data_IF_488574189870
#
_entry.id   IF_488574189870
#
_cell.length_a   1.000
_cell.length_b   1.000
_cell.length_c   1.000
_cell.angle_alpha   90.00
_cell.angle_beta   90.00
_cell.angle_gamma   90.00
#
_symmetry.space_group_name_H-M   'P 1'
#
loop_
_entity.id
_entity.type
_entity.pdbx_description
1 polymer ?
#
# COMPACT_ATOMS: atom_id res chain seq x y z
N UNK A 1 -2.88 25.80 -9.79
CA UNK A 1 -1.94 24.44 -10.19
C UNK A 1 -1.11 24.51 -9.51
N UNK A 2 -0.63 23.37 -9.08
CA UNK A 2 0.46 22.56 -7.90
C UNK A 2 1.28 22.73 -8.75
N UNK A 3 2.44 23.50 -8.78
CA UNK A 3 3.76 23.17 -9.28
C UNK A 3 4.96 22.56 -9.36
N UNK A 4 4.34 21.82 -7.84
CA UNK A 4 5.58 21.11 -7.60
C UNK A 4 5.03 19.79 -7.94
N UNK A 5 3.51 19.71 -8.45
CA UNK A 5 3.74 17.99 -9.27
C UNK A 5 3.17 18.47 -10.68
N UNK A 6 3.24 19.13 -11.50
CA UNK A 6 3.33 19.59 -12.74
C UNK A 6 4.13 19.09 -13.89
N UNK A 7 4.11 17.72 -14.45
CA UNK A 7 4.74 17.06 -15.69
C UNK A 7 5.54 17.69 -16.52
N UNK A 8 4.88 18.88 -16.86
CA UNK A 8 5.63 20.32 -17.43
C UNK A 8 7.00 20.84 -16.90
N UNK A 9 6.68 20.75 -15.50
CA UNK A 9 7.56 21.55 -14.84
C UNK A 9 8.78 20.50 -14.22
N UNK A 10 9.57 19.79 -15.33
CA UNK A 10 10.66 18.39 -14.58
C UNK A 10 11.72 19.51 -13.92
N UNK A 11 12.08 20.80 -14.96
CA UNK A 11 13.49 21.23 -14.24
C UNK A 11 13.64 22.31 -13.82
N UNK A 12 14.30 22.93 -13.17
CA UNK A 12 14.10 24.55 -12.32
C UNK A 12 15.19 25.49 -13.36
N UNK A 13 15.12 26.44 -13.30
CA UNK A 13 15.89 27.56 -13.96
C UNK A 13 17.16 27.34 -14.45
N UNK A 14 17.83 26.31 -13.52
CA UNK A 14 19.53 26.07 -13.80
C UNK A 14 19.46 24.59 -14.46
N UNK A 15 18.80 24.13 -14.76
CA UNK A 15 18.41 22.78 -15.57
C UNK A 15 18.65 21.31 -14.52
N UNK A 16 18.70 21.40 -13.09
CA UNK A 16 18.31 20.85 -12.34
C UNK A 16 16.53 19.92 -12.34
N UNK A 17 16.63 18.70 -12.30
CA UNK A 17 15.50 18.11 -11.87
C UNK A 17 14.98 18.27 -10.25
N UNK A 18 13.93 18.84 -10.83
CA UNK A 18 12.82 19.66 -9.13
C UNK A 18 12.49 18.16 -8.71
N UNK A 19 12.72 18.51 -7.04
CA UNK A 19 12.90 17.57 -6.31
C UNK A 19 11.22 17.30 -5.48
N UNK A 20 10.84 16.21 -5.86
CA UNK A 20 8.97 15.87 -5.54
C UNK A 20 9.24 16.51 -4.39
N UNK A 21 8.04 17.29 -3.71
CA UNK A 21 7.74 17.76 -2.32
C UNK A 21 6.44 17.20 -1.83
N UNK A 22 5.73 16.70 -1.91
CA UNK A 22 4.38 15.73 -1.62
C UNK A 22 4.94 14.49 -1.92
N UNK A 23 4.09 13.77 -1.09
CA UNK A 23 4.00 11.90 -1.61
C UNK A 23 2.31 11.79 -1.32
N UNK A 24 1.76 11.91 -2.45
CA UNK A 24 0.21 11.16 -2.04
C UNK A 24 0.24 9.52 -1.98
N UNK A 25 -0.63 9.69 -0.97
CA UNK A 25 -0.86 7.79 -0.35
C UNK A 25 -2.32 8.15 -0.25
N UNK A 26 -2.99 6.63 -0.44
CA UNK A 26 -4.22 6.53 -0.21
C UNK A 26 -4.34 5.67 0.73
N UNK A 27 -5.28 5.65 1.39
CA UNK A 27 -6.02 4.52 2.60
C UNK A 27 -6.94 3.60 2.08
N UNK A 28 -7.40 2.79 2.07
CA UNK A 28 -8.81 2.08 1.36
C UNK A 28 -9.11 0.79 2.20
N UNK A 29 -9.90 0.85 3.33
CA UNK A 29 -10.26 -0.05 3.95
C UNK A 29 -11.32 -1.49 3.18
N UNK A 30 -11.38 -2.37 3.30
CA UNK A 30 -12.16 -3.27 2.55
C UNK A 30 -13.18 -2.88 2.83
N UNK A 31 -14.31 -3.04 1.48
CA UNK A 31 -15.95 -2.76 2.34
C UNK A 31 -16.70 -3.28 3.11
N UNK A 32 -15.94 -4.59 2.94
CA UNK A 32 -16.92 -5.65 4.02
C UNK A 32 -16.92 -5.04 5.27
N UNK A 33 -15.53 -4.47 5.68
CA UNK A 33 -15.35 -4.26 6.91
C UNK A 33 -16.19 -3.18 7.48
N UNK A 34 -17.01 -2.28 6.41
CA UNK A 34 -17.96 -1.33 6.80
C UNK A 34 -17.23 0.04 7.98
N UNK A 35 -15.81 0.37 7.39
CA UNK A 35 -15.34 0.85 8.74
C UNK A 35 -15.83 2.53 8.69
N UNK A 36 -16.39 3.17 10.01
CA UNK A 36 -16.88 4.65 9.83
C UNK A 36 -15.87 5.41 9.83
N UNK A 37 -15.96 6.52 9.26
CA UNK A 37 -15.36 7.73 8.58
C UNK A 37 -14.29 7.99 9.21
N UNK A 38 -14.92 8.04 10.74
CA UNK A 38 -13.84 8.74 11.62
C UNK A 38 -13.01 7.77 12.45
N UNK A 39 -13.18 6.30 12.29
CA UNK A 39 -12.77 5.48 13.17
C UNK A 39 -11.23 5.36 11.72
N UNK A 40 -11.91 5.45 10.41
CA UNK A 40 -10.89 5.52 9.08
C UNK A 40 -10.08 6.18 9.83
N UNK A 41 -9.95 7.56 9.44
CA UNK A 41 -9.44 9.18 9.55
C UNK A 41 -8.13 8.82 11.22
N UNK A 42 -8.96 8.30 11.97
CA UNK A 42 -8.41 8.29 13.05
C UNK A 42 -6.92 7.21 12.92
N UNK A 43 -7.04 6.32 12.43
CA UNK A 43 -6.62 5.09 12.27
C UNK A 43 -5.61 5.56 11.08
N UNK A 44 -6.07 5.79 10.17
CA UNK A 44 -4.35 5.90 9.08
C UNK A 44 -3.84 7.64 9.91
N UNK A 45 -4.38 8.36 10.74
CA UNK A 45 -3.74 9.84 11.57
C UNK A 45 -2.73 9.17 12.62
N UNK A 46 -3.02 7.96 13.37
CA UNK A 46 -1.96 7.59 14.07
C UNK A 46 -1.11 6.98 13.48
N UNK A 47 -1.24 5.76 12.38
CA UNK A 47 -0.72 4.84 11.43
C UNK A 47 0.77 6.00 10.77
N UNK A 48 0.19 7.04 9.91
CA UNK A 48 1.53 8.39 10.05
C UNK A 48 1.88 8.86 10.90
N UNK A 49 0.96 8.99 11.96
CA UNK A 49 2.60 9.73 13.18
C UNK A 49 3.29 8.39 14.00
N UNK A 50 2.96 7.30 13.80
CA UNK A 50 4.00 6.15 15.04
C UNK A 50 4.75 6.17 13.68
N UNK A 51 4.57 6.59 12.16
CA UNK A 51 5.69 5.71 11.16
C UNK A 51 6.71 7.10 11.04
N UNK A 52 6.19 8.03 11.16
CA UNK A 52 6.49 9.50 10.69
C UNK A 52 6.17 10.71 11.50
N UNK A 53 6.97 10.34 12.99
CA UNK A 53 6.32 11.21 14.12
C UNK A 53 6.83 13.08 13.60
N UNK A 54 7.87 13.36 13.12
CA UNK A 54 8.62 14.33 12.63
C UNK A 54 7.43 15.13 11.65
N UNK A 55 6.65 14.34 10.76
CA UNK A 55 6.75 14.86 9.80
C UNK A 55 5.22 15.37 9.29
N UNK A 56 4.91 16.59 8.36
CA UNK A 56 3.83 17.06 8.00
C UNK A 56 2.68 16.41 7.06
N UNK A 57 1.34 16.32 7.37
CA UNK A 57 0.63 15.28 6.48
C UNK A 57 -0.71 15.55 6.64
N UNK A 58 -1.42 16.22 5.55
CA UNK A 58 -3.04 16.54 5.29
C UNK A 58 -3.73 14.93 5.26
N UNK A 59 -4.94 14.95 5.98
CA UNK A 59 -5.90 14.19 5.20
C UNK A 59 -7.44 14.67 4.41
N UNK A 60 -7.86 13.97 3.70
CA UNK A 60 -8.72 14.21 3.10
C UNK A 60 -9.59 12.53 3.14
N UNK A 61 -10.92 12.65 3.66
CA UNK A 61 -11.58 11.58 3.60
C UNK A 61 -12.77 11.66 2.42
N UNK A 62 -12.67 10.86 1.51
CA UNK A 62 -13.70 10.72 0.05
C UNK A 62 -14.67 9.58 0.20
N UNK A 63 -15.96 10.26 0.49
CA UNK A 63 -17.19 8.93 -0.05
C UNK A 63 -17.89 8.72 -1.45
N UNK A 64 -17.38 9.67 -2.41
CA UNK A 64 -17.59 10.04 -3.87
C UNK A 64 -18.13 8.70 -4.52
N UNK A 65 -17.37 7.43 -4.55
CA UNK A 65 -17.63 6.30 -5.05
C UNK A 65 -17.84 5.36 -3.48
N UNK A 66 -19.60 5.61 -4.02
CA UNK A 66 -20.48 4.86 -2.92
C UNK A 66 -20.20 3.73 -2.45
N UNK A 67 -19.30 2.67 -3.12
CA UNK A 67 -18.99 1.29 -2.39
C UNK A 67 -17.41 1.49 -1.72
N UNK A 68 -16.61 2.43 -1.76
CA UNK A 68 -15.20 2.72 -1.51
C UNK A 68 -14.66 3.64 -0.83
N UNK A 69 -15.25 4.39 0.51
CA UNK A 69 -14.55 4.98 1.45
C UNK A 69 -12.93 4.71 1.39
N UNK A 70 -12.25 5.94 0.98
CA UNK A 70 -11.07 6.10 1.13
C UNK A 70 -10.32 7.77 1.83
N UNK A 71 -8.93 7.50 2.25
CA UNK A 71 -8.30 8.33 2.41
C UNK A 71 -7.11 8.82 1.87
N UNK A 72 -7.14 9.96 1.33
CA UNK A 72 -6.30 10.80 0.84
C UNK A 72 -5.32 11.08 1.98
N UNK A 73 -3.81 11.10 2.24
CA UNK A 73 -2.78 11.59 2.60
C UNK A 73 -1.65 12.38 1.90
N UNK A 74 -2.04 13.69 2.06
CA UNK A 74 -0.79 14.83 1.30
C UNK A 74 0.21 14.48 2.15
N UNK A 75 1.35 13.68 2.16
CA UNK A 75 2.49 14.04 3.12
C UNK A 75 3.57 15.03 2.58
N UNK A 76 3.94 15.64 3.35
CA UNK A 76 5.10 16.40 2.79
C UNK A 76 6.49 15.88 3.44
N UNK A 77 7.60 15.61 2.10
CA UNK A 77 8.74 14.81 2.46
C UNK A 77 9.40 15.17 2.63
N UNK A 78 9.89 16.51 2.90
CA UNK A 78 10.33 17.51 4.44
C UNK A 78 9.38 17.43 5.62
N UNK A 79 10.30 16.94 6.49
CA UNK A 79 10.32 16.82 8.18
C UNK A 79 10.18 18.32 8.84
N UNK A 80 9.94 18.59 10.23
CA UNK A 80 10.32 19.88 10.65
C UNK A 80 11.53 20.39 10.39
N UNK A 81 12.54 19.55 10.97
CA UNK A 81 14.16 19.92 10.88
C UNK A 81 15.04 19.81 9.26
N UNK A 82 13.72 19.75 8.82
CA UNK A 82 14.64 19.51 6.89
C UNK A 82 15.23 18.46 6.04
N UNK A 83 15.20 17.17 7.14
CA UNK A 83 15.72 15.84 7.01
C UNK A 83 14.35 15.12 6.08
N UNK A 84 15.08 14.60 4.58
CA UNK A 84 13.86 14.38 3.62
C UNK A 84 13.40 12.74 4.21
N UNK A 85 12.46 12.36 4.12
CA UNK A 85 11.93 10.66 4.03
C UNK A 85 11.99 10.34 2.59
N UNK A 86 12.69 9.05 2.46
CA UNK A 86 13.14 8.10 1.53
C UNK A 86 11.94 6.98 1.81
N UNK A 87 10.29 7.21 1.18
CA UNK A 87 9.53 6.42 0.86
C UNK A 87 9.50 4.95 0.35
N UNK A 88 10.03 4.21 0.38
CA UNK A 88 10.30 3.46 0.20
C UNK A 88 9.17 1.50 -0.02
N UNK A 89 9.80 0.50 -1.05
CA UNK A 89 8.56 -0.70 -0.80
C UNK A 89 8.45 -1.00 0.37
N UNK A 90 9.30 -1.19 1.35
CA UNK A 90 9.21 -1.44 2.56
C UNK A 90 8.72 -0.70 3.40
N UNK A 91 9.15 0.61 3.54
CA UNK A 91 7.69 1.54 3.98
C UNK A 91 6.63 1.39 4.07
N UNK A 92 6.10 0.89 2.67
CA UNK A 92 4.83 0.95 2.17
C UNK A 92 4.14 0.06 3.49
N UNK A 93 4.86 -0.94 3.09
CA UNK A 93 4.60 -2.47 3.53
C UNK A 93 4.18 -2.66 5.17
N UNK A 94 5.02 -1.45 5.95
CA UNK A 94 4.67 -0.79 6.70
C UNK A 94 3.71 -0.20 7.72
N UNK A 95 3.16 0.71 6.54
CA UNK A 95 2.13 1.44 7.06
C UNK A 95 1.02 0.70 6.44
N UNK A 96 1.30 -0.75 5.75
CA UNK A 96 -0.21 -1.17 5.37
C UNK A 96 -0.21 -2.10 6.64
N UNK A 97 0.26 -2.70 6.91
CA UNK A 97 0.48 -3.72 8.37
C UNK A 97 0.09 -2.22 9.57
N UNK A 98 0.82 -1.44 9.49
CA UNK A 98 0.24 -0.65 10.75
C UNK A 98 -1.24 -0.11 10.95
N UNK A 99 -1.48 0.28 9.65
CA UNK A 99 -2.91 0.74 9.30
C UNK A 99 -4.40 -0.44 9.46
N UNK A 100 -3.48 -1.85 9.05
CA UNK A 100 -4.23 -2.80 9.67
C UNK A 100 -4.58 -3.02 11.17
N UNK A 101 -3.54 -2.77 11.71
CA UNK A 101 -2.99 -2.95 13.31
C UNK A 101 -4.28 -1.84 14.00
N UNK A 102 -3.81 -0.72 13.42
CA UNK A 102 -5.28 0.33 14.25
C UNK A 102 -6.36 -0.25 13.52
N UNK A 103 -7.23 -0.51 12.48
CA UNK A 103 -8.51 -1.04 12.64
C UNK A 103 -8.59 -2.01 13.33
N UNK A 104 -7.93 -3.04 13.87
CA UNK A 104 -8.19 -4.36 14.50
C UNK A 104 -8.10 -3.83 15.97
N UNK A 105 -7.44 -2.72 16.32
CA UNK A 105 -7.79 -2.15 17.60
C UNK A 105 -9.06 -1.82 17.82
N UNK A 106 -9.78 -1.27 16.93
CA UNK A 106 -10.83 -0.78 16.80
C UNK A 106 -11.76 -1.82 16.69
N UNK A 107 -11.95 -2.89 16.85
CA UNK A 107 -12.35 -3.93 16.37
C UNK A 107 -13.13 -4.56 15.10
N UNK A 108 -12.50 -3.82 14.35
CA UNK A 108 -12.95 -4.20 12.84
C UNK A 108 -11.80 -5.41 12.23
N UNK A 109 -12.50 -6.65 11.28
CA UNK A 109 -11.83 -7.43 10.86
C UNK A 109 -11.48 -7.27 9.38
N UNK A 110 -10.23 -6.74 9.62
CA UNK A 110 -9.45 -6.55 8.50
C UNK A 110 -7.96 -7.11 8.56
N UNK A 111 -7.61 -7.99 7.36
CA UNK A 111 -6.17 -8.36 7.07
C UNK A 111 -5.10 -7.78 5.86
N UNK A 112 -3.87 -7.42 6.66
CA UNK A 112 -3.22 -6.96 5.76
C UNK A 112 -2.37 -8.33 4.88
N UNK A 113 -2.70 -8.30 3.68
CA UNK A 113 -2.19 -9.61 3.05
C UNK A 113 -1.07 -8.57 1.93
N UNK A 114 0.56 -9.27 2.23
CA UNK A 114 1.42 -8.86 1.21
C UNK A 114 1.39 -10.17 -0.11
N UNK A 115 1.17 -9.62 -1.08
CA UNK A 115 1.15 -10.43 -2.13
C UNK A 115 2.54 -10.54 -2.83
N UNK A 116 3.54 -11.35 -2.23
CA UNK A 116 4.85 -11.71 -2.12
C UNK A 116 5.01 -12.74 -0.81
N UNK A 117 5.05 -14.07 -1.84
CA UNK A 117 5.97 -14.83 -1.08
C UNK A 117 7.23 -14.79 -1.15
N UNK A 118 8.08 -14.30 -0.14
CA UNK A 118 9.72 -13.99 -0.98
C UNK A 118 9.82 -15.99 -0.32
N UNK A 119 10.50 -16.55 -1.22
CA UNK A 119 11.45 -17.86 -1.11
C UNK A 119 10.34 -19.00 -2.03
N UNK A 120 8.83 -18.87 -2.48
CA UNK A 120 8.45 -19.88 -2.87
C UNK A 120 9.20 -20.01 -4.44
N UNK A 121 9.40 -18.75 -5.10
CA UNK A 121 10.33 -19.74 -6.40
C UNK A 121 11.62 -19.87 -6.17
N UNK A 122 11.98 -19.56 -5.13
CA UNK A 122 13.26 -20.10 -4.29
C UNK A 122 13.51 -21.41 -4.44
N UNK A 123 12.47 -21.98 -3.12
CA UNK A 123 12.16 -23.11 -2.96
C UNK A 123 11.59 -24.01 -4.07
N UNK A 124 10.96 -23.48 -4.90
CA UNK A 124 11.02 -24.15 -6.25
C UNK A 124 11.90 -24.48 -7.01
N UNK A 125 12.71 -23.70 -7.59
CA UNK A 125 14.46 -23.70 -7.54
C UNK A 125 14.85 -24.64 -6.85
N UNK A 126 15.07 -24.50 -6.07
CA UNK A 126 15.66 -25.35 -4.82
C UNK A 126 15.30 -26.95 -5.14
N UNK A 127 14.28 -27.26 -4.94
CA UNK A 127 13.39 -28.28 -5.22
C UNK A 127 13.93 -29.26 -6.55
N UNK A 128 13.66 -28.40 -7.49
CA UNK A 128 14.08 -28.33 -8.86
C UNK A 128 15.81 -29.18 -8.85
N UNK A 129 16.66 -28.00 -8.07
CA UNK A 129 17.55 -28.68 -9.07
C UNK A 129 18.18 -29.70 -7.63
N UNK A 130 18.16 -29.76 -6.32
CA UNK A 130 18.11 -31.10 -5.26
C UNK A 130 17.30 -32.30 -5.69
N UNK A 131 16.37 -32.49 -6.85
CA UNK A 131 15.14 -33.48 -7.09
C UNK A 131 16.16 -34.33 -7.88
N UNK A 132 16.26 -36.03 -7.66
CA UNK A 132 16.94 -36.50 -8.73
C UNK A 132 16.45 -36.85 -10.44
N UNK A 133 16.73 -37.45 -11.24
CA UNK A 133 16.95 -36.89 -12.41
C UNK A 133 15.72 -37.08 -13.22
N UNK A 134 14.66 -38.06 -12.82
CA UNK A 134 13.72 -38.45 -13.26
C UNK A 134 12.51 -37.77 -12.50
N UNK A 135 12.43 -37.08 -11.75
CA UNK A 135 11.28 -35.68 -11.23
C UNK A 135 11.95 -34.64 -11.34
N UNK A 136 13.34 -34.09 -11.91
CA UNK A 136 12.93 -32.98 -12.35
C UNK A 136 12.23 -32.50 -13.96
N UNK A 137 11.87 -31.78 -13.70
CA UNK A 137 10.34 -31.09 -14.30
C UNK A 137 9.15 -31.64 -14.11
N UNK A 138 8.87 -32.04 -13.35
CA UNK A 138 7.86 -32.70 -12.83
C UNK A 138 7.17 -32.26 -11.95
N UNK A 139 6.20 -31.25 -11.92
CA UNK A 139 5.39 -30.12 -10.97
C UNK A 139 4.17 -30.64 -10.60
N UNK A 140 4.12 -31.25 -9.15
CA UNK A 140 2.56 -31.36 -9.07
C UNK A 140 2.32 -30.29 -8.39
N UNK A 141 1.09 -29.71 -8.50
CA UNK A 141 0.16 -28.56 -8.07
C UNK A 141 -0.32 -28.99 -6.96
N UNK A 142 0.05 -28.47 -5.54
CA UNK A 142 -0.34 -28.71 -4.74
C UNK A 142 -1.55 -28.32 -3.79
N UNK A 143 -1.99 -26.25 -4.52
CA UNK A 143 -2.92 -26.01 -4.62
C UNK A 143 -3.32 -24.55 -5.56
N UNK A 144 -4.28 -24.45 -5.94
CA UNK A 144 -4.82 -23.73 -7.06
C UNK A 144 -5.13 -22.26 -6.22
N UNK A 145 -4.06 -21.17 -5.97
CA UNK A 145 -4.94 -19.50 -5.41
C UNK A 145 -5.65 -19.11 -6.19
N UNK A 146 -6.98 -18.71 -5.70
CA UNK A 146 -8.28 -18.09 -6.13
C UNK A 146 -7.73 -17.05 -6.32
N UNK A 147 -8.16 -16.36 -7.47
CA UNK A 147 -7.92 -14.65 -7.63
C UNK A 147 -9.17 -14.42 -8.12
N UNK A 148 -10.06 -13.60 -7.60
CA UNK A 148 -11.09 -13.25 -8.01
C UNK A 148 -11.26 -11.92 -9.18
N UNK A 149 -10.91 -12.20 -10.65
CA UNK A 149 -10.72 -11.28 -11.47
C UNK A 149 -11.82 -10.66 -11.26
N UNK A 150 -12.32 -8.90 -11.74
CA UNK A 150 -13.44 -8.50 -11.91
C UNK A 150 -14.24 -9.00 -13.22
N UNK A 151 -14.57 -10.38 -13.77
CA UNK A 151 -15.74 -10.69 -14.78
C UNK A 151 -16.09 -11.44 -14.19
N UNK A 152 -16.67 -12.22 -12.64
CA UNK A 152 -17.47 -13.14 -12.35
C UNK A 152 -18.85 -13.21 -12.65
N UNK A 153 -19.31 -14.16 -14.05
CA UNK A 153 -20.51 -13.79 -14.44
C UNK A 153 -21.67 -14.60 -13.75
N UNK A 154 -21.26 -15.25 -12.37
CA UNK A 154 -21.93 -15.81 -11.69
C UNK A 154 -22.54 -14.82 -10.41
N UNK A 155 -22.48 -13.45 -10.34
CA UNK A 155 -22.79 -12.40 -9.91
C UNK A 155 -23.75 -11.41 -10.69
N UNK A 156 -25.03 -11.65 -10.36
CA UNK A 156 -25.93 -10.74 -11.22
C UNK A 156 -25.01 -9.29 -10.86
N UNK A 157 -25.06 -8.14 -11.95
CA UNK A 157 -25.03 -7.08 -12.02
C UNK A 157 -26.06 -6.14 -11.08
#
# INVERSE_FOLDING_TARGET
IDRANDPQHVMNDKGKENKKITQNIVFSPPVLAKVKPEDLLESVRKTMQKKYPNHRFVLGYHCDKKEHPHVHVVFRIRDNDGKRADIRKKDLREIRTGFCEELKLKGYDVKATHKQQHGLNQSVKDAHNTAPKRQKGVYEVVDVGYDHYQNDKTKSK
#
